data_IF_723368288037
#
_entry.id   IF_723368288037
#
_cell.length_a   1.000
_cell.length_b   1.000
_cell.length_c   1.000
_cell.angle_alpha   90.00
_cell.angle_beta   90.00
_cell.angle_gamma   90.00
#
_symmetry.space_group_name_H-M   'P 1'
#
loop_
_entity.id
_entity.type
_entity.pdbx_description
1 polymer ?
#
# COMPACT_ATOMS: atom_id res chain seq x y z
N UNK A 1 24.50 1.01 28.34
CA UNK A 1 24.21 -0.45 27.15
C UNK A 1 23.72 0.12 26.20
N UNK A 2 24.50 0.25 24.78
CA UNK A 2 24.05 0.47 23.35
C UNK A 2 22.82 0.10 22.73
N UNK A 3 21.82 0.71 22.51
CA UNK A 3 20.69 0.33 21.46
C UNK A 3 20.44 1.62 20.43
N UNK A 4 20.65 1.84 19.35
CA UNK A 4 19.78 2.18 18.00
C UNK A 4 20.46 3.61 17.74
N UNK A 5 21.15 4.09 17.92
CA UNK A 5 21.97 5.10 17.20
C UNK A 5 22.91 4.90 16.21
N UNK A 6 21.94 4.14 14.64
CA UNK A 6 22.27 3.80 13.53
C UNK A 6 21.28 3.89 12.39
N UNK A 7 21.60 4.35 11.38
CA UNK A 7 20.70 4.07 9.98
C UNK A 7 19.79 6.05 10.14
N UNK A 8 20.15 6.90 10.44
CA UNK A 8 19.65 7.84 10.20
C UNK A 8 20.91 9.14 9.93
N UNK A 9 21.63 9.19 8.96
CA UNK A 9 22.44 9.87 8.18
C UNK A 9 22.70 9.88 6.77
N UNK A 10 22.28 10.41 5.71
CA UNK A 10 22.98 10.49 4.55
C UNK A 10 23.47 9.42 3.63
N UNK A 11 22.50 9.38 3.00
CA UNK A 11 23.54 8.76 1.52
C UNK A 11 22.51 9.54 0.20
N UNK A 12 23.09 9.80 -0.78
CA UNK A 12 22.00 10.58 -2.03
C UNK A 12 22.11 9.43 -2.94
N UNK A 13 21.03 9.68 -3.80
CA UNK A 13 20.25 8.49 -4.92
C UNK A 13 21.45 7.86 -5.94
N UNK A 14 22.48 7.69 -4.89
CA UNK A 14 23.75 7.08 -6.01
C UNK A 14 24.18 5.89 -5.05
N UNK A 15 23.97 4.64 -5.36
CA UNK A 15 24.95 3.19 -5.17
C UNK A 15 24.54 2.92 -4.04
N UNK A 16 24.48 1.34 -4.02
CA UNK A 16 24.36 0.70 -2.43
C UNK A 16 23.85 0.96 -1.30
N UNK A 17 22.38 0.44 -1.60
CA UNK A 17 21.85 0.05 -0.68
C UNK A 17 21.33 -1.74 -1.84
N UNK A 18 21.56 -2.50 -0.96
CA UNK A 18 21.44 -3.95 -1.44
C UNK A 18 20.12 -3.81 -0.36
N UNK A 19 18.51 -3.89 -0.76
CA UNK A 19 17.78 -3.83 0.04
C UNK A 19 17.74 -5.44 0.33
N UNK A 20 18.39 -5.64 1.24
CA UNK A 20 18.61 -7.45 2.41
C UNK A 20 16.99 -7.52 2.82
N UNK A 21 15.96 -6.83 2.30
CA UNK A 21 15.07 -6.70 3.04
C UNK A 21 13.70 -7.48 1.86
N UNK A 22 14.07 -7.01 0.45
CA UNK A 22 13.41 -7.66 -0.73
C UNK A 22 13.93 -9.28 -0.62
N UNK A 23 15.07 -9.77 -0.66
CA UNK A 23 15.43 -11.34 -0.73
C UNK A 23 15.18 -12.41 0.76
N UNK A 24 14.55 -11.86 1.95
CA UNK A 24 14.03 -12.63 2.77
C UNK A 24 13.08 -12.25 2.97
N UNK A 25 12.24 -11.89 1.51
CA UNK A 25 10.50 -12.02 1.53
C UNK A 25 10.29 -13.61 1.06
N UNK A 26 9.27 -14.39 1.74
CA UNK A 26 8.99 -15.65 1.60
C UNK A 26 7.73 -14.89 0.56
N UNK A 27 7.44 -15.74 -0.90
CA UNK A 27 6.61 -15.81 -1.86
C UNK A 27 6.16 -16.66 -2.11
N UNK A 28 4.14 -17.21 -1.66
CA UNK A 28 3.86 -18.28 -2.42
C UNK A 28 2.73 -18.15 -3.60
N UNK A 29 2.23 -19.09 -3.60
CA UNK A 29 1.78 -19.20 -4.73
C UNK A 29 0.09 -18.63 -4.32
N UNK A 30 -0.14 -17.83 -5.05
CA UNK A 30 -1.93 -16.80 -4.70
C UNK A 30 -1.61 -15.98 -4.26
N UNK A 31 -0.10 -15.22 -3.88
CA UNK A 31 -0.10 -13.91 -3.00
C UNK A 31 0.29 -12.63 -4.12
N UNK A 32 -0.48 -11.23 -3.82
CA UNK A 32 -1.23 -10.25 -4.65
C UNK A 32 0.85 -9.45 -4.22
N UNK A 33 1.13 -9.30 -5.38
CA UNK A 33 2.66 -8.68 -5.86
C UNK A 33 2.18 -7.09 -6.54
N UNK A 34 3.23 -6.64 -5.86
CA UNK A 34 3.40 -5.21 -7.12
C UNK A 34 4.63 -5.36 -7.63
N UNK A 35 4.70 -4.86 -8.84
CA UNK A 35 6.19 -5.19 -9.57
C UNK A 35 6.78 -3.59 -10.06
N UNK A 36 7.82 -3.81 -9.21
CA UNK A 36 8.82 -2.21 -9.14
C UNK A 36 10.02 -2.73 -9.74
N UNK A 37 10.61 -2.39 -10.73
CA UNK A 37 11.68 -2.74 -11.68
C UNK A 37 12.76 -1.65 -10.79
N UNK A 38 13.89 -1.87 -10.93
CA UNK A 38 15.30 -1.57 -9.78
C UNK A 38 16.05 -2.06 -11.30
N UNK A 39 16.51 -0.66 -11.44
CA UNK A 39 17.84 -0.76 -12.66
C UNK A 39 19.11 -1.40 -12.07
N UNK A 40 19.58 -1.59 -11.08
CA UNK A 40 20.69 -2.12 -10.07
C UNK A 40 20.76 -3.79 -10.72
N UNK A 41 19.76 -4.27 -11.22
CA UNK A 41 19.40 -5.79 -11.23
C UNK A 41 19.31 -5.97 -12.70
N UNK A 42 19.51 -6.01 -13.86
CA UNK A 42 19.37 -6.22 -14.83
C UNK A 42 18.41 -7.38 -15.29
N UNK A 43 19.32 -8.38 -14.81
CA UNK A 43 18.54 -9.75 -14.88
C UNK A 43 16.96 -9.63 -14.40
N UNK A 44 15.97 -9.96 -15.49
CA UNK A 44 14.89 -10.30 -14.66
C UNK A 44 14.21 -9.80 -14.48
N UNK A 45 14.12 -8.07 -15.21
CA UNK A 45 14.02 -6.77 -15.19
C UNK A 45 12.57 -6.94 -15.98
N UNK A 46 11.34 -6.51 -15.43
CA UNK A 46 9.91 -6.29 -15.93
C UNK A 46 10.25 -5.31 -17.00
N UNK A 47 9.44 -5.44 -18.09
CA UNK A 47 9.13 -4.68 -19.36
C UNK A 47 8.80 -3.58 -18.92
N UNK A 48 8.56 -2.40 -19.19
CA UNK A 48 8.31 -0.77 -18.82
C UNK A 48 6.72 -0.96 -18.61
N UNK A 49 5.86 -1.66 -19.08
CA UNK A 49 4.08 -1.81 -19.16
C UNK A 49 3.86 -2.24 -17.38
N UNK A 50 4.91 -3.10 -17.05
CA UNK A 50 4.63 -3.73 -16.05
C UNK A 50 4.88 -3.39 -14.87
N UNK A 51 5.96 -1.77 -14.97
CA UNK A 51 5.98 -1.17 -13.87
C UNK A 51 4.94 -0.65 -13.16
N UNK A 52 4.75 -0.52 -11.79
CA UNK A 52 3.83 -0.36 -11.25
C UNK A 52 2.38 -1.10 -11.07
N UNK A 53 2.43 -2.10 -11.75
CA UNK A 53 1.26 -2.95 -12.10
C UNK A 53 1.03 -4.00 -10.71
N UNK A 54 -0.18 -4.31 -10.40
CA UNK A 54 -0.05 -5.51 -9.58
C UNK A 54 -0.50 -7.00 -9.92
N UNK A 55 -0.33 -7.80 -9.35
CA UNK A 55 -0.43 -8.82 -10.08
C UNK A 55 -0.38 -10.35 -9.25
N UNK A 56 -1.18 -11.49 -9.46
CA UNK A 56 -0.95 -12.62 -8.47
C UNK A 56 0.08 -13.85 -8.97
N UNK A 57 0.75 -14.22 -8.02
CA UNK A 57 1.78 -15.11 -8.03
C UNK A 57 1.07 -16.48 -8.46
N UNK A 58 1.80 -16.98 -9.83
CA UNK A 58 1.06 -18.57 -10.19
C UNK A 58 2.50 -19.17 -9.62
N UNK A 59 3.94 -18.98 -9.95
CA UNK A 59 4.96 -19.99 -9.67
C UNK A 59 5.92 -19.47 -9.04
N UNK A 60 6.74 -20.21 -7.98
CA UNK A 60 7.54 -19.64 -7.46
C UNK A 60 9.33 -20.19 -7.73
N UNK A 61 9.89 -20.14 -7.85
CA UNK A 61 11.05 -20.56 -8.45
C UNK A 61 12.13 -20.30 -7.42
N UNK A 62 13.38 -20.63 -7.82
CA UNK A 62 14.74 -20.38 -6.70
C UNK A 62 15.03 -18.91 -6.17
N UNK A 63 15.61 -18.17 -8.01
CA UNK A 63 15.54 -16.92 -7.65
C UNK A 63 14.57 -15.95 -8.55
N UNK A 64 13.45 -16.53 -8.50
CA UNK A 64 12.39 -15.67 -9.68
C UNK A 64 11.17 -16.35 -9.16
N UNK A 65 9.96 -15.44 -9.47
CA UNK A 65 8.61 -15.53 -9.32
C UNK A 65 7.70 -15.56 -10.78
N UNK A 66 7.07 -16.44 -10.69
CA UNK A 66 6.04 -16.38 -12.15
C UNK A 66 4.72 -15.38 -11.70
N UNK A 67 4.58 -14.46 -12.01
CA UNK A 67 3.39 -13.21 -11.59
C UNK A 67 2.20 -13.41 -12.67
N UNK A 68 1.03 -13.57 -12.66
CA UNK A 68 -0.12 -13.04 -13.59
C UNK A 68 -0.41 -11.90 -13.43
N UNK A 69 -0.08 -10.87 -14.84
CA UNK A 69 -0.59 -9.26 -14.70
C UNK A 69 -1.90 -8.82 -15.57
N UNK A 70 -2.43 -8.64 -15.53
CA UNK A 70 -3.68 -8.21 -16.67
C UNK A 70 -3.11 -6.85 -17.45
N UNK A 71 -2.74 -7.29 -18.48
CA UNK A 71 -2.34 -6.23 -19.39
C UNK A 71 -3.43 -5.98 -20.75
N UNK A 72 -3.83 -4.85 -20.54
CA UNK A 72 -4.62 -4.49 -22.04
C UNK A 72 -3.57 -4.37 -23.52
N UNK A 73 -4.68 -5.16 -24.68
CA UNK A 73 -3.71 -5.33 -25.74
C UNK A 73 -4.88 -4.86 -26.69
N UNK A 74 -5.23 -3.74 -26.76
CA UNK A 74 -5.91 -2.81 -27.62
C UNK A 74 -7.52 -2.33 -27.26
N UNK A 75 -8.33 -3.52 -27.70
CA UNK A 75 -9.62 -3.60 -26.89
C UNK A 75 -9.69 -4.09 -26.21
N UNK A 76 -8.85 -5.49 -25.88
CA UNK A 76 -9.06 -6.85 -24.75
C UNK A 76 -8.37 -6.66 -23.51
N UNK A 77 -8.37 -6.90 -22.32
CA UNK A 77 -7.82 -7.38 -20.88
C UNK A 77 -7.45 -8.72 -21.47
N UNK A 78 -6.11 -9.05 -21.34
CA UNK A 78 -5.99 -10.34 -21.30
C UNK A 78 -4.62 -10.62 -20.17
N UNK A 79 -4.55 -11.64 -19.69
CA UNK A 79 -3.73 -11.86 -18.68
C UNK A 79 -2.54 -12.61 -19.11
N UNK A 80 -1.39 -11.92 -18.46
CA UNK A 80 -0.03 -12.14 -19.33
C UNK A 80 0.39 -13.02 -18.25
N UNK A 81 1.24 -14.10 -18.19
CA UNK A 81 2.05 -14.69 -17.41
C UNK A 81 3.69 -14.33 -17.43
N UNK A 82 4.19 -14.11 -16.75
CA UNK A 82 5.78 -13.06 -16.69
C UNK A 82 6.70 -13.89 -15.56
N UNK A 83 7.37 -13.23 -15.87
CA UNK A 83 9.06 -14.59 -15.08
C UNK A 83 9.54 -12.91 -14.62
N UNK A 84 9.71 -13.21 -13.46
CA UNK A 84 9.93 -11.91 -12.37
C UNK A 84 11.05 -11.69 -11.95
N UNK A 85 12.14 -11.28 -11.71
CA UNK A 85 13.14 -11.66 -10.37
C UNK A 85 12.59 -11.24 -9.04
N UNK A 86 13.09 -11.78 -8.07
CA UNK A 86 12.80 -11.16 -6.52
C UNK A 86 12.93 -9.90 -6.24
N UNK A 87 14.07 -9.27 -6.37
CA UNK A 87 14.63 -7.84 -6.58
C UNK A 87 13.60 -6.63 -7.16
N UNK A 88 12.82 -7.33 -8.05
CA UNK A 88 11.86 -6.42 -8.90
C UNK A 88 10.09 -6.35 -8.04
N UNK A 89 9.82 -7.05 -7.32
CA UNK A 89 8.61 -7.30 -6.67
C UNK A 89 8.37 -7.12 -5.43
N UNK A 90 7.50 -6.69 -4.85
CA UNK A 90 7.48 -6.36 -3.21
C UNK A 90 5.88 -7.02 -2.95
N UNK A 91 5.31 -7.23 -1.99
CA UNK A 91 4.10 -7.71 -1.60
C UNK A 91 3.24 -6.40 -0.90
N UNK A 92 2.23 -6.69 -1.40
CA UNK A 92 1.39 -5.74 -1.70
C UNK A 92 0.27 -5.66 -0.43
N UNK A 93 0.36 -4.22 0.15
CA UNK A 93 -0.38 -3.83 1.56
C UNK A 93 -1.65 -3.88 1.54
N UNK A 94 -2.42 -4.16 0.24
CA UNK A 94 -4.05 -3.62 0.18
C UNK A 94 -4.56 -5.21 0.78
N UNK A 95 -4.00 -5.69 0.14
CA UNK A 95 -4.00 -7.75 0.57
C UNK A 95 -4.40 -7.82 2.58
N UNK A 96 -3.31 -6.94 2.76
CA UNK A 96 -2.94 -7.27 4.45
C UNK A 96 -3.94 -6.70 4.86
N UNK A 97 -3.72 -5.16 4.58
CA UNK A 97 -4.91 -4.39 5.40
C UNK A 97 -6.66 -5.30 5.05
N UNK A 98 -7.11 -5.57 4.28
CA UNK A 98 -8.12 -6.82 3.99
C UNK A 98 -7.98 -8.05 4.65
N UNK A 99 -6.88 -8.66 5.08
CA UNK A 99 -7.25 -9.52 5.80
C UNK A 99 -7.25 -8.86 7.75
N UNK A 100 -6.40 -8.28 7.35
CA UNK A 100 -6.79 -8.25 9.00
C UNK A 100 -8.29 -7.40 9.18
N UNK A 101 -8.99 -6.97 8.86
CA UNK A 101 -10.21 -6.48 8.64
C UNK A 101 -10.73 -7.77 8.70
N UNK A 102 -10.46 -8.44 7.84
CA UNK A 102 -11.18 -10.03 8.51
C UNK A 102 -11.35 -10.69 9.37
N UNK A 103 -9.80 -10.48 9.66
CA UNK A 103 -9.81 -11.34 11.27
C UNK A 103 -10.36 -10.25 12.34
N UNK A 104 -10.53 -9.07 11.89
CA UNK A 104 -11.12 -7.80 13.31
C UNK A 104 -12.79 -8.17 13.15
N UNK A 105 -13.62 -8.60 11.94
CA UNK A 105 -14.51 -9.00 11.84
C UNK A 105 -15.42 -9.97 12.28
N UNK A 106 -14.10 -11.42 12.06
CA UNK A 106 -14.74 -12.31 12.86
C UNK A 106 -14.38 -12.53 14.53
N UNK A 107 -13.34 -11.98 14.87
CA UNK A 107 -13.93 -11.33 16.48
C UNK A 107 -15.01 -11.08 16.51
N UNK A 108 -15.21 -9.90 15.97
CA UNK A 108 -16.54 -8.74 16.35
C UNK A 108 -17.68 -9.41 16.25
N UNK A 109 -17.88 -10.99 14.90
CA UNK A 109 -18.90 -11.55 14.61
C UNK A 109 -18.92 -12.92 16.23
N UNK A 110 -18.02 -13.33 16.47
CA UNK A 110 -18.10 -13.78 17.47
C UNK A 110 -18.55 -12.83 18.77
N UNK A 111 -17.86 -12.37 19.13
CA UNK A 111 -18.30 -11.24 20.37
C UNK A 111 -19.97 -10.71 20.66
N UNK A 112 -20.30 -10.65 19.18
CA UNK A 112 -21.86 -9.97 19.10
C UNK A 112 -22.87 -11.15 18.99
N UNK A 113 -22.16 -12.61 18.93
CA UNK A 113 -23.15 -13.91 18.81
C UNK A 113 -22.97 -14.16 20.14
N UNK A 114 -21.86 -14.19 20.90
CA UNK A 114 -22.24 -14.21 22.49
C UNK A 114 -22.79 -13.29 23.09
N UNK A 115 -22.90 -11.96 22.64
CA UNK A 115 -23.83 -11.24 23.91
C UNK A 115 -25.06 -11.17 23.21
N UNK A 116 -25.28 -11.79 21.64
CA UNK A 116 -26.77 -11.27 21.11
C UNK A 116 -26.69 -10.27 20.81
N UNK A 117 -26.22 -9.04 20.62
CA UNK A 117 -26.17 -7.76 19.89
C UNK A 117 -26.22 -8.21 18.14
N UNK A 118 -26.85 -7.66 17.59
CA UNK A 118 -26.90 -7.32 16.39
C UNK A 118 -25.77 -6.00 16.03
N UNK A 119 -24.63 -6.38 15.41
CA UNK A 119 -23.38 -5.52 14.79
C UNK A 119 -23.54 -5.12 12.96
N UNK A 120 -23.44 -4.22 12.67
CA UNK A 120 -23.18 -3.92 11.02
C UNK A 120 -21.83 -3.99 10.51
N UNK A 121 -21.30 -5.17 10.40
CA UNK A 121 -19.71 -5.96 9.99
C UNK A 121 -19.50 -4.73 8.41
N UNK A 122 -20.66 -3.91 7.90
CA UNK A 122 -20.35 -3.70 6.81
C UNK A 122 -19.66 -2.32 6.30
N UNK A 123 -18.36 -1.61 5.87
CA UNK A 123 -17.94 -0.31 5.86
C UNK A 123 -19.54 0.41 5.37
N UNK A 124 -19.15 2.01 5.59
CA UNK A 124 -20.36 3.18 5.50
C UNK A 124 -19.39 4.38 4.67
N UNK A 125 -19.78 4.49 3.70
CA UNK A 125 -19.23 6.59 3.09
C UNK A 125 -19.65 7.09 4.33
N UNK A 126 -18.47 8.35 4.38
CA UNK A 126 -18.23 9.10 5.36
C UNK A 126 -19.62 10.02 5.33
N UNK A 127 -20.56 9.77 6.74
CA UNK A 127 -21.79 10.56 6.77
C UNK A 127 -21.86 11.78 6.75
N UNK A 128 -23.03 12.57 6.59
CA UNK A 128 -22.94 14.04 6.89
C UNK A 128 -22.31 14.21 8.53
N UNK A 129 -21.69 15.54 8.75
CA UNK A 129 -21.60 15.70 10.04
C UNK A 129 -22.74 15.65 10.91
N UNK A 130 -22.01 15.20 11.97
CA UNK A 130 -23.44 15.19 13.20
C UNK A 130 -23.71 16.63 13.73
N UNK A 131 -24.82 16.86 14.63
CA UNK A 131 -24.64 18.38 14.96
C UNK A 131 -23.94 18.20 15.98
N UNK A 132 -23.07 19.46 15.93
CA UNK A 132 -22.24 19.92 17.27
C UNK A 132 -22.04 21.17 17.91
N UNK A 133 -21.87 21.41 19.07
CA UNK A 133 -21.73 22.37 19.92
C UNK A 133 -20.14 23.10 19.81
N UNK A 134 -20.16 23.87 19.19
CA UNK A 134 -18.85 24.87 19.21
C UNK A 134 -18.62 25.65 20.30
N UNK A 135 -17.96 26.28 21.28
CA UNK A 135 -17.69 27.14 22.21
C UNK A 135 -17.02 28.07 21.70
N UNK A 136 -17.69 28.89 22.70
CA UNK A 136 -16.90 30.43 22.23
C UNK A 136 -15.90 30.49 23.69
N UNK A 137 -15.82 29.95 24.53
CA UNK A 137 -15.50 30.45 25.77
C UNK A 137 -13.86 31.02 25.53
N UNK A 138 -13.14 29.89 25.00
CA UNK A 138 -11.52 30.40 24.36
C UNK A 138 -10.93 30.47 23.40
N UNK A 139 -12.30 30.41 22.29
CA UNK A 139 -12.19 30.41 20.92
C UNK A 139 -13.50 31.94 20.55
N UNK A 140 -12.37 33.03 20.62
CA UNK A 140 -13.50 34.18 20.05
C UNK A 140 -13.06 34.40 18.75
N UNK A 141 -14.15 34.28 17.68
CA UNK A 141 -14.39 35.01 16.56
C UNK A 141 -13.78 35.86 15.63
N UNK A 142 -12.95 35.40 14.74
CA UNK A 142 -11.53 36.83 14.67
C UNK A 142 -12.44 37.11 13.22
N UNK A 143 -12.27 38.53 13.36
CA UNK A 143 -12.45 39.01 12.17
C UNK A 143 -11.47 39.33 11.16
N UNK A 144 -12.01 39.12 9.59
CA UNK A 144 -11.16 38.51 8.93
C UNK A 144 -11.43 39.62 7.89
N UNK A 145 -10.18 40.56 7.52
CA UNK A 145 -10.72 41.80 6.31
C UNK A 145 -10.31 41.34 4.71
N UNK A 146 -10.57 41.25 3.63
CA UNK A 146 -10.23 41.24 2.21
C UNK A 146 -8.43 41.95 2.64
N UNK A 147 -8.24 41.56 2.13
CA UNK A 147 -6.67 41.90 1.58
C UNK A 147 -6.75 43.19 0.47
N UNK A 148 -6.00 44.23 0.54
CA UNK A 148 -5.84 45.07 -0.21
C UNK A 148 -5.06 44.68 -2.12
N UNK A 149 -5.47 45.34 -2.94
CA UNK A 149 -4.52 44.91 -3.87
C UNK A 149 -3.31 45.22 -4.34
N UNK A 150 -2.51 44.33 -4.13
CA UNK A 150 -0.86 44.28 -4.54
C UNK A 150 -0.13 44.06 -5.66
N UNK A 151 0.29 44.57 -6.49
CA UNK A 151 0.87 44.43 -7.83
C UNK A 151 2.36 43.65 -7.22
N UNK A 152 2.51 42.25 -7.23
CA UNK A 152 3.80 41.85 -6.76
C UNK A 152 4.36 41.30 -8.36
N UNK A 153 5.81 41.61 -8.70
CA UNK A 153 6.70 41.34 -9.77
C UNK A 153 7.58 40.79 -8.89
#
# INVERSE_FOLDING_TARGET
>A
QLISLSNRLLFGIENVVLLESNIQNVYKRGDYVVIKGNGAFQKGLPFKYYHGKTGKIFNVTPRAVGVIVNKRVRQRIIPKRINVRIQHIKHSKCREDFLKRVKENERLKKEAKATGVKLNLKRQPKQPQEAHFVSTKNNEPQYLEPIPYEFIA
#
